data_IF_401749571585
#
_entry.id   IF_401749571585
#
_cell.length_a   1.000
_cell.length_b   1.000
_cell.length_c   1.000
_cell.angle_alpha   90.00
_cell.angle_beta   90.00
_cell.angle_gamma   90.00
#
_symmetry.space_group_name_H-M   'P 1'
#
loop_
_entity.id
_entity.type
_entity.pdbx_description
1 polymer ?
#
# COMPACT_ATOMS: atom_id res chain seq x y z
N UNK A 1 12.53 17.55 -24.70
CA UNK A 1 13.33 16.68 -24.13
C UNK A 1 13.61 16.41 -22.22
N UNK A 2 12.80 15.83 -21.76
CA UNK A 2 12.35 16.11 -20.45
C UNK A 2 12.90 14.92 -19.32
N UNK A 3 13.99 14.60 -19.09
CA UNK A 3 15.22 14.51 -17.90
C UNK A 3 13.76 14.17 -17.03
N UNK A 4 13.50 13.46 -16.42
CA UNK A 4 13.06 12.77 -15.10
C UNK A 4 13.00 11.62 -14.19
N UNK A 5 14.32 11.66 -13.75
CA UNK A 5 14.50 10.30 -13.14
C UNK A 5 14.24 8.66 -13.77
N UNK A 6 15.37 8.32 -14.64
CA UNK A 6 15.76 6.84 -14.66
C UNK A 6 15.97 6.47 -13.17
N UNK A 7 15.10 5.47 -13.20
CA UNK A 7 15.79 4.45 -12.26
C UNK A 7 16.01 4.09 -11.05
N UNK A 8 14.82 4.28 -10.00
CA UNK A 8 14.88 3.24 -8.74
C UNK A 8 13.90 2.47 -9.89
N UNK A 9 14.21 1.45 -9.76
CA UNK A 9 13.18 -0.08 -10.63
C UNK A 9 12.74 0.06 -9.15
N UNK A 10 11.32 0.26 -9.17
CA UNK A 10 10.52 -0.34 -8.40
C UNK A 10 10.60 -1.46 -8.00
N UNK A 11 11.48 -2.24 -7.25
CA UNK A 11 11.14 -3.96 -7.32
C UNK A 11 10.27 -4.17 -6.01
N UNK A 12 9.13 -4.73 -6.93
CA UNK A 12 7.61 -5.42 -6.29
C UNK A 12 7.97 -6.12 -5.14
N UNK A 13 9.01 -7.05 -5.97
CA UNK A 13 9.56 -8.22 -5.20
C UNK A 13 10.02 -8.03 -3.65
N UNK A 14 10.92 -6.72 -3.76
CA UNK A 14 11.45 -6.55 -2.63
C UNK A 14 11.07 -5.66 -1.64
N UNK A 15 9.73 -4.93 -1.94
CA UNK A 15 9.10 -4.10 -1.28
C UNK A 15 8.15 -5.25 -0.61
N UNK A 16 6.72 -6.03 -1.21
CA UNK A 16 6.48 -7.29 -0.92
C UNK A 16 7.32 -8.05 0.35
N UNK A 17 8.49 -8.52 0.05
CA UNK A 17 9.20 -8.93 1.58
C UNK A 17 9.75 -7.95 2.55
N UNK A 18 9.50 -6.71 2.25
CA UNK A 18 9.73 -5.73 3.53
C UNK A 18 8.44 -5.54 4.34
N UNK A 19 7.28 -5.94 3.92
CA UNK A 19 6.37 -5.75 4.66
C UNK A 19 5.64 -6.73 4.73
N UNK A 20 5.82 -8.29 4.96
CA UNK A 20 5.39 -9.24 4.91
C UNK A 20 6.27 -9.46 6.16
N UNK A 21 6.16 -9.42 7.13
CA UNK A 21 6.63 -8.77 8.94
C UNK A 21 6.48 -10.30 9.15
N UNK A 22 5.84 -11.46 8.75
CA UNK A 22 6.30 -13.08 9.24
C UNK A 22 6.31 -14.24 8.20
N UNK A 23 6.61 -13.14 7.34
CA UNK A 23 7.09 -14.44 6.07
C UNK A 23 6.92 -15.60 5.70
N UNK A 24 5.57 -15.16 5.79
CA UNK A 24 4.26 -16.36 5.06
C UNK A 24 3.88 -16.12 3.64
N UNK A 25 4.34 -15.34 2.50
CA UNK A 25 4.03 -14.97 1.57
C UNK A 25 3.01 -14.68 0.80
N UNK A 26 1.93 -13.87 2.41
CA UNK A 26 0.80 -13.29 1.59
C UNK A 26 1.38 -11.83 2.79
N UNK A 27 0.00 -10.99 2.30
CA UNK A 27 -0.10 -9.75 3.32
C UNK A 27 -1.45 -9.98 4.12
N UNK A 28 -1.41 -10.29 5.58
CA UNK A 28 -2.86 -10.30 6.20
C UNK A 28 -3.27 -9.31 6.24
N UNK A 29 -4.64 -8.84 6.89
CA UNK A 29 -5.14 -7.27 7.29
C UNK A 29 -4.31 -7.03 8.72
N UNK A 30 -3.58 -7.34 9.00
CA UNK A 30 -2.52 -6.38 10.03
C UNK A 30 -1.62 -5.83 9.35
N UNK A 31 -0.49 -6.70 8.50
CA UNK A 31 0.53 -6.26 7.79
C UNK A 31 0.45 -4.93 7.10
N UNK A 32 -0.99 -5.00 6.16
CA UNK A 32 -1.90 -3.76 5.06
C UNK A 32 -1.93 -2.74 5.85
N UNK A 33 -2.13 -2.94 6.94
CA UNK A 33 -2.68 -2.04 8.07
C UNK A 33 -1.18 -1.30 8.61
N UNK A 34 -0.23 -1.96 9.03
CA UNK A 34 1.04 -1.68 9.50
C UNK A 34 1.58 -0.38 8.26
N UNK A 35 1.66 -1.13 6.96
CA UNK A 35 1.85 -0.76 6.07
C UNK A 35 1.53 0.64 5.36
N UNK A 36 -0.37 0.98 5.57
CA UNK A 36 -0.64 2.51 5.67
C UNK A 36 0.10 3.33 7.26
N UNK A 37 -0.55 3.06 8.39
CA UNK A 37 0.15 3.36 8.96
C UNK A 37 1.84 4.58 8.89
N UNK A 38 2.64 3.32 8.70
CA UNK A 38 4.10 3.43 8.28
C UNK A 38 4.00 4.58 7.08
N UNK A 39 3.22 4.45 5.94
CA UNK A 39 3.50 5.18 4.80
C UNK A 39 3.09 6.69 5.19
N UNK A 40 1.53 6.70 5.92
CA UNK A 40 0.98 7.92 6.27
C UNK A 40 1.83 8.60 7.43
N UNK A 41 2.23 8.21 8.11
CA UNK A 41 4.01 8.46 9.65
C UNK A 41 4.82 9.39 8.58
N UNK A 42 5.34 8.55 7.89
CA UNK A 42 6.28 9.40 6.01
C UNK A 42 5.82 10.54 5.85
N UNK A 43 4.12 10.47 5.35
CA UNK A 43 3.91 11.88 4.38
C UNK A 43 3.13 12.91 5.51
N UNK A 44 2.99 12.57 6.79
CA UNK A 44 2.56 13.48 7.30
C UNK A 44 3.57 13.57 8.71
N UNK A 45 4.85 14.52 8.20
CA UNK A 45 5.68 15.18 9.33
C UNK A 45 5.35 15.08 10.94
N UNK A 46 5.45 15.16 11.92
CA UNK A 46 5.36 15.10 13.43
C UNK A 46 4.62 16.42 13.42
N UNK A 47 3.28 16.17 13.68
CA UNK A 47 2.89 18.28 13.93
C UNK A 47 1.01 17.95 13.75
N UNK A 48 0.54 16.70 13.31
CA UNK A 48 -1.21 16.96 12.64
C UNK A 48 -1.93 16.63 14.36
N UNK A 49 -2.90 17.57 14.51
CA UNK A 49 -3.70 17.86 15.85
C UNK A 49 -4.14 16.48 16.14
N UNK A 50 -4.88 16.01 16.87
CA UNK A 50 -5.64 15.03 17.83
C UNK A 50 -7.03 15.05 16.78
N UNK A 51 -7.45 16.07 16.23
CA UNK A 51 -8.72 16.05 15.47
C UNK A 51 -8.66 15.75 14.28
N UNK A 52 -7.55 15.80 13.77
CA UNK A 52 -7.09 14.78 12.61
C UNK A 52 -7.13 13.47 12.59
N UNK A 53 -7.01 12.53 14.03
CA UNK A 53 -6.37 11.38 13.92
C UNK A 53 -8.07 10.51 14.21
N UNK A 54 -9.49 11.20 14.08
CA UNK A 54 -10.84 10.54 13.00
C UNK A 54 -10.85 10.15 12.20
N UNK A 55 -10.57 11.61 11.48
CA UNK A 55 -11.04 11.59 9.80
C UNK A 55 -9.69 10.25 9.14
N UNK A 56 -8.63 10.58 9.59
CA UNK A 56 -7.25 9.47 9.15
C UNK A 56 -8.01 7.77 9.38
N UNK A 57 -8.50 7.40 10.35
CA UNK A 57 -9.04 6.66 10.87
C UNK A 57 -9.92 6.04 9.65
N UNK A 58 -10.78 6.90 9.47
CA UNK A 58 -11.96 6.55 8.13
C UNK A 58 -11.73 6.71 7.21
N UNK A 59 -10.72 7.13 6.70
CA UNK A 59 -9.65 7.35 5.31
C UNK A 59 -8.93 6.32 5.26
N UNK A 60 -8.33 5.76 6.09
CA UNK A 60 -7.08 4.66 6.31
C UNK A 60 -8.28 3.44 6.42
N UNK A 61 -9.45 3.22 6.68
CA UNK A 61 -10.39 2.38 6.65
C UNK A 61 -11.14 2.02 5.32
N UNK A 62 -11.31 3.52 4.48
CA UNK A 62 -11.47 3.30 2.94
C UNK A 62 -10.85 3.16 2.34
N UNK A 63 -9.32 3.11 2.75
CA UNK A 63 -8.34 2.97 1.79
C UNK A 63 -7.98 1.42 1.39
N UNK A 64 -7.86 1.02 2.81
CA UNK A 64 -7.64 -0.64 3.13
C UNK A 64 -9.00 -1.49 2.30
N UNK A 65 -10.31 -0.67 2.67
CA UNK A 65 -11.19 -1.54 2.07
C UNK A 65 -11.32 -1.61 0.58
N UNK A 66 -10.73 -0.65 0.06
CA UNK A 66 -9.99 -0.34 -1.76
C UNK A 66 -9.56 -1.29 -1.88
N UNK A 67 -8.25 -1.21 -1.67
CA UNK A 67 -7.14 -1.85 -1.71
C UNK A 67 -7.19 -3.42 -2.05
N UNK A 68 -7.89 -3.72 -0.75
CA UNK A 68 -8.33 -5.48 -0.50
C UNK A 68 -9.19 -5.76 -1.61
N UNK A 69 -10.39 -4.89 -1.97
CA UNK A 69 -11.58 -5.30 -3.54
C UNK A 69 -10.60 -5.06 -4.49
N UNK A 70 -9.48 -4.49 -4.36
CA UNK A 70 -8.81 -4.27 -6.19
C UNK A 70 -7.87 -5.49 -6.26
N UNK A 71 -7.20 -5.89 -5.04
CA UNK A 71 -6.03 -6.86 -4.81
C UNK A 71 -6.26 -8.11 -4.83
N UNK A 72 -7.30 -8.40 -3.74
CA UNK A 72 -7.55 -9.79 -2.87
C UNK A 72 -8.62 -9.93 -4.28
N UNK A 73 -8.08 -10.69 -4.86
CA UNK A 73 -8.94 -11.60 -6.20
C UNK A 73 -9.82 -12.54 -5.69
N UNK A 74 -9.05 -13.46 -4.60
CA UNK A 74 -9.97 -14.50 -4.76
C UNK A 74 -10.65 -14.28 -3.19
N UNK A 75 -10.80 -13.09 -2.95
CA UNK A 75 -11.78 -13.15 -1.42
C UNK A 75 -11.22 -13.56 -0.40
N UNK A 76 -9.98 -14.19 -0.11
CA UNK A 76 -9.81 -15.01 1.18
C UNK A 76 -9.13 -13.72 1.78
N UNK A 77 -8.69 -12.59 2.26
CA UNK A 77 -8.90 -11.82 3.11
C UNK A 77 -7.63 -11.49 3.53
N UNK A 78 -6.51 -11.86 2.48
CA UNK A 78 -5.12 -11.64 2.00
C UNK A 78 -4.81 -11.60 0.37
N UNK A 79 -3.35 -10.88 0.94
CA UNK A 79 -2.91 -10.31 -0.61
C UNK A 79 -1.45 -10.94 -0.95
N UNK A 80 -1.72 -12.47 -1.72
CA UNK A 80 -0.85 -12.75 -2.35
C UNK A 80 0.35 -12.16 -3.42
N UNK A 81 1.44 -12.60 -3.34
CA UNK A 81 2.46 -11.99 -4.33
C UNK A 81 2.07 -11.90 -5.34
N UNK A 82 1.75 -12.83 -5.92
CA UNK A 82 0.59 -12.63 -7.03
C UNK A 82 -0.27 -11.81 -7.34
N UNK A 83 -1.50 -11.86 -6.51
CA UNK A 83 -2.46 -10.62 -6.68
C UNK A 83 -1.34 -9.07 -6.47
N UNK A 84 -0.44 -9.04 -5.74
CA UNK A 84 0.18 -7.93 -5.87
C UNK A 84 0.89 -7.50 -6.89
N UNK A 85 1.62 -8.23 -7.14
CA UNK A 85 2.16 -7.92 -8.99
C UNK A 85 1.20 -8.03 -9.91
N UNK A 86 0.39 -8.58 -9.52
CA UNK A 86 -1.26 -8.55 -10.79
C UNK A 86 -1.66 -6.90 -10.16
N UNK A 87 -1.97 -6.47 -9.19
CA UNK A 87 -2.00 -5.12 -8.97
C UNK A 87 -1.37 -4.16 -9.28
N UNK A 88 0.13 -4.09 -9.28
CA UNK A 88 1.16 -2.86 -9.93
C UNK A 88 1.34 -3.26 -11.19
N UNK A 89 0.44 -4.41 -12.34
CA UNK A 89 0.94 -3.86 -13.74
C UNK A 89 -0.48 -3.60 -13.79
N UNK A 90 -1.58 -2.91 -13.18
CA UNK A 90 -2.96 -2.24 -13.56
C UNK A 90 -2.59 -0.93 -14.30
N UNK A 91 -2.73 -0.51 -14.91
CA UNK A 91 -2.95 0.23 -15.13
C UNK A 91 -3.50 2.04 -14.45
N UNK A 92 -4.20 1.71 -13.57
CA UNK A 92 -4.65 2.32 -12.53
C UNK A 92 -3.53 2.58 -11.32
N UNK A 93 -2.82 1.90 -10.90
CA UNK A 93 -1.79 1.91 -10.38
C UNK A 93 -0.37 2.44 -10.79
N UNK A 94 -0.52 2.87 -12.40
CA UNK A 94 0.51 3.63 -13.07
C UNK A 94 0.06 5.21 -13.60
N UNK A 95 -1.10 5.51 -12.84
CA UNK A 95 -2.46 6.43 -13.43
C UNK A 95 -2.35 7.44 -12.09
N UNK A 96 -2.39 7.27 -11.22
CA UNK A 96 -2.94 7.93 -9.80
C UNK A 96 -1.40 8.38 -9.62
N UNK A 97 -1.13 9.50 -9.14
CA UNK A 97 0.08 10.18 -8.22
C UNK A 97 -0.29 9.82 -7.35
N UNK A 98 -1.43 9.77 -6.38
CA UNK A 98 -1.23 9.81 -4.64
C UNK A 98 -0.55 8.60 -3.95
N UNK A 99 0.47 7.87 -4.91
CA UNK A 99 1.06 6.90 -4.02
C UNK A 99 2.29 6.75 -4.15
#
# INVERSE_FOLDING_TARGET
KQDHMEGQDFDPKSFFMLHDIDGNGYWDENEVKVLFINELNKMYQAGVPEDDMKERAEEMERMREHVFQEADTNKDGLISYDEFLEQTKREEFQKDPEW
#
